data_IF_907428364776
#
_entry.id   IF_907428364776
#
_cell.length_a   1.000
_cell.length_b   1.000
_cell.length_c   1.000
_cell.angle_alpha   90.00
_cell.angle_beta   90.00
_cell.angle_gamma   90.00
#
_symmetry.space_group_name_H-M   'P 1'
#
loop_
_entity.id
_entity.type
_entity.pdbx_description
1 polymer ?
#
# COMPACT_ATOMS: atom_id res chain seq x y z
N UNK A 1 -15.02 19.62 -26.26
CA UNK A 1 -14.46 18.29 -26.13
C UNK A 1 -12.70 18.68 -26.31
N UNK A 2 -12.44 19.68 -27.20
CA UNK A 2 -10.73 19.80 -27.21
C UNK A 2 -9.94 20.42 -26.06
N UNK A 3 -10.42 21.17 -25.31
CA UNK A 3 -10.04 21.64 -23.96
C UNK A 3 -9.76 19.66 -23.26
N UNK A 4 -10.41 19.25 -23.05
CA UNK A 4 -10.51 17.97 -22.24
C UNK A 4 -9.23 17.06 -22.78
N UNK A 5 -8.92 16.92 -23.85
CA UNK A 5 -8.13 16.06 -24.62
C UNK A 5 -6.31 16.09 -23.83
N UNK A 6 -6.17 18.37 -23.99
CA UNK A 6 -5.06 18.76 -23.48
C UNK A 6 -4.64 18.28 -21.94
N UNK A 7 -5.61 18.66 -21.41
CA UNK A 7 -5.49 18.58 -20.04
C UNK A 7 -4.98 16.97 -19.42
N UNK A 8 -5.57 16.36 -20.20
CA UNK A 8 -5.05 15.09 -20.24
C UNK A 8 -3.73 14.44 -20.88
N UNK A 9 -3.13 15.25 -21.96
CA UNK A 9 -1.86 15.03 -22.51
C UNK A 9 -1.12 15.44 -21.39
N UNK A 10 -1.15 16.44 -21.10
CA UNK A 10 -0.46 17.38 -20.40
C UNK A 10 0.00 16.77 -19.04
N UNK A 11 -1.14 15.94 -18.39
CA UNK A 11 -0.78 14.89 -16.70
C UNK A 11 -0.08 14.00 -17.40
N UNK A 12 -0.04 13.15 -18.29
CA UNK A 12 0.55 11.95 -18.90
C UNK A 12 1.88 12.27 -19.26
N UNK A 13 2.65 13.31 -19.85
CA UNK A 13 3.71 14.00 -19.54
C UNK A 13 4.12 14.39 -18.41
N UNK A 14 3.35 14.65 -17.59
CA UNK A 14 3.99 15.05 -16.36
C UNK A 14 4.26 13.85 -15.71
N UNK A 15 3.39 12.93 -15.23
CA UNK A 15 3.53 11.77 -14.89
C UNK A 15 4.93 11.17 -15.45
N UNK A 16 5.37 10.74 -16.68
CA UNK A 16 6.26 10.50 -17.76
C UNK A 16 7.95 10.85 -17.06
N UNK A 17 7.70 12.76 -16.94
CA UNK A 17 8.76 13.06 -16.48
C UNK A 17 9.43 12.35 -14.99
N UNK A 18 8.58 12.34 -14.51
CA UNK A 18 8.54 11.99 -12.70
C UNK A 18 9.04 10.70 -12.73
N UNK A 19 8.33 9.68 -13.95
CA UNK A 19 8.73 8.51 -13.78
C UNK A 19 10.40 7.97 -13.66
N UNK A 20 10.83 9.01 -15.07
CA UNK A 20 12.38 9.56 -15.83
C UNK A 20 12.81 10.07 -14.38
N UNK A 21 12.79 10.78 -14.30
CA UNK A 21 13.40 11.24 -12.66
C UNK A 21 14.13 10.38 -11.82
N UNK A 22 12.66 9.73 -10.99
CA UNK A 22 12.61 8.44 -10.59
C UNK A 22 13.90 7.35 -10.63
N UNK A 23 13.78 7.68 -12.57
CA UNK A 23 14.81 6.23 -12.54
C UNK A 23 16.46 6.86 -12.51
N UNK A 24 16.30 8.18 -13.51
CA UNK A 24 17.60 8.49 -12.92
C UNK A 24 18.30 8.42 -11.60
N UNK A 25 17.59 9.12 -10.64
CA UNK A 25 17.73 9.33 -9.32
C UNK A 25 17.97 8.02 -8.57
N UNK A 26 17.80 7.03 -9.36
CA UNK A 26 18.28 5.59 -8.69
C UNK A 26 19.16 4.78 -9.42
N UNK A 27 20.19 5.72 -10.08
CA UNK A 27 21.28 5.10 -10.61
C UNK A 27 21.17 4.41 -11.67
N UNK A 28 20.00 4.09 -12.65
CA UNK A 28 19.26 2.99 -13.83
C UNK A 28 19.53 3.42 -15.14
N UNK A 29 20.70 4.11 -14.85
CA UNK A 29 21.18 4.68 -16.64
C UNK A 29 22.53 4.62 -16.65
N UNK A 30 22.83 3.45 -17.13
CA UNK A 30 24.57 3.25 -17.62
C UNK A 30 24.54 3.85 -18.83
N UNK A 31 25.87 4.38 -19.14
CA UNK A 31 26.90 4.18 -20.41
C UNK A 31 27.72 3.31 -20.93
N UNK A 32 27.05 3.08 -22.07
CA UNK A 32 27.87 1.71 -23.05
C UNK A 32 28.40 2.57 -24.21
N UNK A 33 29.21 2.98 -24.12
CA UNK A 33 29.66 3.80 -25.28
C UNK A 33 28.96 4.39 -25.90
N UNK A 34 28.67 4.66 -27.07
CA UNK A 34 27.53 5.71 -27.93
C UNK A 34 26.07 5.73 -27.22
N UNK A 35 25.98 4.67 -26.57
CA UNK A 35 24.55 4.07 -26.17
C UNK A 35 24.12 3.93 -24.88
N UNK A 36 23.17 4.37 -24.25
CA UNK A 36 22.28 4.65 -22.96
C UNK A 36 22.03 3.35 -22.73
N UNK A 37 22.33 2.06 -21.26
CA UNK A 37 20.94 1.05 -21.05
C UNK A 37 20.31 1.58 -19.67
N UNK A 38 19.11 1.92 -19.99
CA UNK A 38 17.60 2.40 -18.95
C UNK A 38 17.44 1.43 -18.52
N UNK A 39 17.99 1.28 -16.99
CA UNK A 39 16.54 -0.35 -16.58
C UNK A 39 15.89 0.34 -15.93
N UNK A 40 14.73 -0.18 -15.99
CA UNK A 40 13.13 0.06 -14.94
C UNK A 40 12.88 -0.89 -13.91
N UNK A 41 12.49 -0.23 -12.90
CA UNK A 41 12.30 -1.38 -11.86
C UNK A 41 10.91 -1.66 -11.89
N UNK A 42 10.63 -3.02 -12.36
CA UNK A 42 9.17 -3.79 -12.32
C UNK A 42 8.80 -4.20 -11.19
N UNK A 43 7.59 -4.13 -10.72
CA UNK A 43 6.90 -4.50 -9.19
C UNK A 43 7.00 -6.00 -9.25
N UNK A 44 7.52 -6.64 -10.24
CA UNK A 44 7.27 -8.11 -10.50
C UNK A 44 8.66 -8.70 -10.11
N UNK A 45 9.94 -7.54 -9.66
CA UNK A 45 11.52 -8.68 -9.85
C UNK A 45 11.95 -8.28 -11.08
N UNK A 46 11.45 -8.80 -12.09
CA UNK A 46 11.42 -8.49 -13.60
C UNK A 46 12.29 -7.34 -14.22
N UNK A 47 13.57 -6.97 -13.95
CA UNK A 47 14.03 -5.86 -14.32
C UNK A 47 14.19 -6.14 -15.82
N UNK A 48 13.53 -4.85 -16.56
CA UNK A 48 13.51 -4.98 -18.49
C UNK A 48 14.71 -3.63 -18.33
N UNK A 49 15.29 -3.93 -19.29
CA UNK A 49 16.51 -2.67 -19.82
C UNK A 49 16.41 -2.61 -21.09
N UNK A 50 16.30 -1.34 -21.54
CA UNK A 50 16.05 -0.55 -23.02
C UNK A 50 16.82 0.19 -23.51
N UNK A 51 17.54 0.35 -24.60
CA UNK A 51 18.71 0.96 -24.70
C UNK A 51 18.26 2.43 -25.54
N UNK A 52 18.87 3.19 -25.31
CA UNK A 52 18.61 4.96 -25.95
C UNK A 52 20.01 5.32 -26.26
N UNK A 53 19.99 5.73 -28.19
CA UNK A 53 21.25 5.83 -28.46
C UNK A 53 20.46 7.03 -29.75
N UNK A 54 21.76 7.71 -30.79
CA UNK A 54 21.41 8.63 -31.37
C UNK A 54 21.60 7.77 -32.61
N UNK A 55 20.31 7.72 -33.69
CA UNK A 55 20.72 7.21 -35.20
C UNK A 55 21.41 8.11 -35.86
N UNK A 56 21.64 7.32 -36.88
CA UNK A 56 22.64 8.48 -38.22
C UNK A 56 22.51 9.93 -38.64
N UNK A 57 21.14 10.15 -38.34
CA UNK A 57 20.27 11.51 -38.55
C UNK A 57 20.43 12.08 -37.41
N UNK A 58 21.28 11.51 -36.22
CA UNK A 58 21.52 12.36 -35.00
C UNK A 58 20.46 12.73 -34.12
N UNK A 59 19.30 11.76 -34.24
CA UNK A 59 17.80 11.66 -33.64
C UNK A 59 18.16 10.55 -32.52
N UNK A 60 17.46 11.23 -31.49
CA UNK A 60 17.11 10.02 -30.06
C UNK A 60 16.65 9.33 -30.41
N UNK A 61 17.08 7.94 -30.51
CA UNK A 61 15.97 6.62 -30.51
C UNK A 61 15.77 6.28 -29.28
N UNK A 62 15.18 5.03 -29.13
CA UNK A 62 14.51 4.10 -27.54
C UNK A 62 14.00 3.04 -28.21
N UNK A 63 14.64 1.64 -27.39
CA UNK A 63 14.06 0.20 -27.94
C UNK A 63 12.97 -0.10 -27.55
N UNK A 64 12.25 0.59 -26.48
CA UNK A 64 10.70 0.87 -25.55
C UNK A 64 9.68 0.95 -26.60
N UNK A 65 8.74 -0.26 -26.13
CA UNK A 65 7.55 -0.30 -27.34
C UNK A 65 6.70 0.91 -27.43
N UNK A 66 6.73 1.65 -26.41
CA UNK A 66 5.80 3.13 -26.37
C UNK A 66 6.61 4.22 -27.24
N UNK A 67 7.86 4.05 -26.92
CA UNK A 67 8.45 5.04 -28.00
C UNK A 67 8.50 4.70 -29.60
N UNK A 68 8.47 3.15 -30.19
CA UNK A 68 8.20 2.51 -31.35
C UNK A 68 6.46 2.87 -31.80
N UNK A 69 5.70 2.84 -30.93
CA UNK A 69 4.86 3.40 -31.01
C UNK A 69 4.15 4.86 -31.72
N UNK A 70 4.34 5.63 -30.55
CA UNK A 70 3.94 6.85 -30.70
C UNK A 70 5.29 8.29 -30.92
N UNK A 71 6.34 7.69 -31.31
CA UNK A 71 7.28 8.12 -32.46
C UNK A 71 6.50 8.67 -33.58
N UNK A 72 5.55 7.50 -34.24
CA UNK A 72 5.47 7.64 -35.91
C UNK A 72 4.54 9.01 -35.80
N UNK A 73 3.90 8.95 -34.48
CA UNK A 73 2.55 9.88 -34.51
C UNK A 73 3.02 11.54 -34.11
N UNK A 74 4.01 11.14 -33.07
CA UNK A 74 4.83 12.56 -32.41
C UNK A 74 6.21 12.04 -33.24
N UNK A 75 6.77 13.57 -33.89
CA UNK A 75 7.94 13.62 -33.91
C UNK A 75 8.55 13.73 -32.66
N UNK A 76 8.16 14.24 -31.74
CA UNK A 76 8.87 15.17 -30.66
C UNK A 76 8.52 14.69 -29.32
N UNK A 77 8.44 12.83 -29.45
CA UNK A 77 7.35 11.95 -28.65
C UNK A 77 8.94 11.80 -27.72
N UNK A 78 8.93 11.48 -26.68
CA UNK A 78 10.09 11.27 -25.76
C UNK A 78 9.09 10.46 -24.78
N UNK A 79 10.11 9.30 -24.62
CA UNK A 79 9.15 8.37 -23.75
C UNK A 79 10.07 8.26 -22.19
N UNK A 80 10.12 7.62 -20.86
CA UNK A 80 10.40 8.09 -19.79
C UNK A 80 12.39 7.14 -19.91
N UNK A 81 11.98 6.90 -20.88
CA UNK A 81 13.74 6.47 -20.99
C UNK A 81 14.85 7.38 -21.52
N UNK A 82 14.14 8.15 -22.74
CA UNK A 82 14.40 9.26 -22.92
C UNK A 82 14.91 10.37 -21.82
N UNK A 83 13.91 10.52 -21.06
CA UNK A 83 14.02 11.74 -20.47
C UNK A 83 14.92 11.55 -19.45
N UNK A 84 14.99 9.80 -19.02
CA UNK A 84 15.72 9.50 -17.87
C UNK A 84 16.93 9.72 -17.94
N UNK A 85 17.67 9.71 -19.44
CA UNK A 85 19.10 10.11 -19.84
C UNK A 85 19.41 11.38 -19.76
N UNK A 86 18.69 12.20 -20.08
CA UNK A 86 18.43 13.50 -20.27
C UNK A 86 18.82 14.04 -18.49
N UNK A 87 18.02 13.49 -17.73
CA UNK A 87 17.54 13.73 -15.97
C UNK A 87 19.31 13.20 -15.62
N UNK A 88 19.78 12.03 -15.94
CA UNK A 88 21.05 11.94 -15.51
C UNK A 88 22.44 12.24 -15.96
N UNK A 89 22.15 13.19 -17.26
CA UNK A 89 23.87 14.07 -18.00
C UNK A 89 23.43 14.91 -17.29
N UNK A 90 22.17 15.74 -16.89
CA UNK A 90 22.24 16.70 -16.14
C UNK A 90 22.45 16.53 -14.75
N UNK A 91 22.38 15.60 -14.62
CA UNK A 91 22.65 15.73 -12.53
C UNK A 91 24.57 15.52 -12.48
N UNK A 92 25.13 14.89 -13.76
CA UNK A 92 26.70 14.60 -14.00
C UNK A 92 27.20 15.98 -14.22
N UNK A 93 26.58 16.88 -15.13
CA UNK A 93 27.09 18.09 -15.22
C UNK A 93 26.71 19.01 -14.18
N UNK A 94 26.12 18.53 -13.15
CA UNK A 94 25.59 20.01 -11.98
C UNK A 94 26.21 19.50 -10.66
N UNK A 95 26.98 18.22 -10.33
CA UNK A 95 28.08 18.21 -9.51
C UNK A 95 29.00 18.91 -9.77
N UNK A 96 29.91 19.83 -8.73
CA UNK A 96 30.97 20.56 -8.42
C UNK A 96 31.88 19.66 -8.76
N UNK A 97 33.30 19.79 -9.74
CA UNK A 97 34.20 19.65 -9.48
C UNK A 97 34.70 19.51 -8.03
N UNK A 98 34.68 18.77 -7.47
CA UNK A 98 35.51 18.92 -5.76
C UNK A 98 35.99 17.30 -5.82
N UNK A 99 37.38 17.45 -6.20
CA UNK A 99 38.00 16.38 -5.49
C UNK A 99 38.00 15.05 -6.70
N UNK A 100 38.73 15.15 -7.78
CA UNK A 100 39.33 13.97 -8.48
C UNK A 100 40.63 13.68 -7.46
N UNK A 101 40.73 12.53 -6.83
CA UNK A 101 42.41 12.18 -5.97
C UNK A 101 43.04 12.07 -7.83
N UNK A 102 44.13 12.84 -7.76
CA UNK A 102 45.48 12.41 -9.03
C UNK A 102 45.58 10.92 -9.21
N UNK A 103 45.38 10.98 -10.17
CA UNK A 103 45.62 9.78 -10.65
C UNK A 103 47.03 9.16 -10.58
N UNK A 104 47.43 8.34 -10.26
CA UNK A 104 49.57 7.71 -10.70
C UNK A 104 49.42 7.87 -11.78
N UNK A 105 50.86 8.55 -12.26
CA UNK A 105 50.97 8.05 -13.82
C UNK A 105 52.27 6.38 -13.58
N UNK A 106 51.30 5.66 -14.77
CA UNK A 106 51.99 5.08 -15.06
C UNK A 106 53.14 5.04 -16.10
N UNK A 107 54.52 4.53 -15.33
CA UNK A 107 55.34 4.41 -16.84
C UNK A 107 55.26 2.90 -17.07
N UNK A 108 55.61 2.51 -18.46
CA UNK A 108 55.50 2.05 -19.44
C UNK A 108 56.87 0.68 -19.34
N UNK A 109 56.44 0.11 -19.75
CA UNK A 109 57.21 -1.26 -21.12
C UNK A 109 58.72 -1.34 -20.72
N UNK A 110 58.88 -3.17 -20.34
CA UNK A 110 60.01 -3.51 -21.53
C UNK A 110 59.67 -4.93 -21.43
N UNK A 111 59.79 -5.89 -22.43
CA UNK A 111 60.27 -7.09 -22.91
C UNK A 111 60.22 -8.60 -22.02
N UNK A 112 59.99 -9.18 -22.48
CA UNK A 112 60.39 -10.86 -22.88
C UNK A 112 61.14 -11.74 -21.23
N UNK A 113 60.05 -12.80 -21.64
CA UNK A 113 60.68 -14.18 -21.66
C UNK A 113 60.28 -15.70 -21.58
N UNK A 114 60.38 -16.84 -22.95
CA UNK A 114 59.53 -17.52 -22.38
C UNK A 114 60.30 -18.72 -21.91
N UNK A 115 60.04 -19.23 -21.15
CA UNK A 115 60.29 -21.25 -20.95
C UNK A 115 59.73 -22.04 -19.64
N UNK A 116 59.46 -23.16 -20.03
CA UNK A 116 59.68 -24.34 -19.24
C UNK A 116 58.88 -24.51 -18.02
N UNK A 117 57.94 -25.83 -17.67
CA UNK A 117 57.86 -26.74 -16.78
C UNK A 117 59.02 -27.80 -16.84
N UNK A 118 59.18 -28.20 -15.31
CA UNK A 118 58.86 -29.72 -15.11
C UNK A 118 58.31 -29.72 -13.73
N UNK A 119 57.68 -30.86 -13.70
CA UNK A 119 56.69 -31.59 -12.67
C UNK A 119 58.32 -32.08 -11.48
N UNK A 120 57.53 -32.63 -10.41
CA UNK A 120 58.12 -33.76 -9.85
C UNK A 120 57.38 -33.53 -7.98
N UNK A 121 56.41 -34.19 -7.92
CA UNK A 121 56.52 -35.64 -6.51
C UNK A 121 56.10 -34.70 -5.53
N UNK A 122 55.33 -35.37 -4.58
CA UNK A 122 55.15 -35.15 -3.17
C UNK A 122 56.04 -36.43 -2.51
N UNK A 123 56.32 -36.53 -1.34
CA UNK A 123 55.65 -37.87 -0.22
C UNK A 123 55.22 -37.21 0.98
N UNK A 124 54.11 -37.56 1.53
CA UNK A 124 53.57 -38.45 2.71
C UNK A 124 54.19 -37.92 4.02
N UNK A 125 53.87 -37.78 5.12
CA UNK A 125 53.44 -38.35 6.64
C UNK A 125 52.89 -37.73 7.27
N UNK A 126 51.58 -38.20 8.30
CA UNK A 126 51.59 -39.30 9.07
C UNK A 126 52.12 -38.94 10.28
N UNK A 127 51.08 -38.65 11.73
CA UNK A 127 51.01 -39.35 12.66
C UNK A 127 49.83 -38.55 13.82
N UNK A 128 49.15 -38.89 13.69
CA UNK A 128 48.77 -40.05 15.19
C UNK A 128 48.81 -39.31 16.25
N UNK A 129 47.40 -39.19 17.17
CA UNK A 129 46.67 -39.30 18.53
C UNK A 129 45.69 -38.31 18.60
N UNK A 130 44.99 -39.09 19.84
CA UNK A 130 44.30 -40.25 20.21
C UNK A 130 42.76 -39.98 21.02
N UNK A 131 41.97 -40.76 20.91
CA UNK A 131 41.13 -40.94 21.62
C UNK A 131 41.00 -40.63 23.36
N UNK A 132 40.03 -40.01 23.91
CA UNK A 132 38.98 -40.30 24.77
C UNK A 132 39.70 -40.75 26.38
N UNK A 133 38.62 -41.34 27.52
CA UNK A 133 37.46 -40.80 27.90
C UNK A 133 37.44 -40.18 29.40
N UNK A 134 36.24 -39.63 29.78
CA UNK A 134 35.53 -40.23 31.18
C UNK A 134 35.52 -39.64 32.72
N UNK A 135 34.36 -39.59 32.83
CA UNK A 135 33.98 -39.62 34.19
C UNK A 135 33.16 -38.18 35.38
N UNK A 136 32.61 -37.49 35.22
CA UNK A 136 31.46 -38.27 36.71
C UNK A 136 31.69 -37.78 38.30
N UNK A 137 30.73 -36.45 38.66
CA UNK A 137 30.83 -36.99 40.08
C UNK A 137 29.28 -35.93 39.81
N UNK A 138 27.56 -36.18 39.81
CA UNK A 138 26.90 -36.43 41.21
C UNK A 138 26.48 -35.37 42.05
N UNK A 139 25.73 -35.24 42.39
CA UNK A 139 23.89 -35.22 42.68
C UNK A 139 23.43 -34.32 43.74
N UNK A 140 21.77 -34.02 43.82
CA UNK A 140 21.15 -34.05 44.86
C UNK A 140 19.98 -32.91 43.93
N UNK A 141 18.58 -33.59 44.12
CA UNK A 141 17.87 -34.43 44.93
C UNK A 141 16.96 -32.94 46.07
N UNK A 142 15.54 -33.06 45.31
CA UNK A 142 14.80 -33.10 46.14
C UNK A 142 13.41 -33.07 45.40
N UNK A 143 12.52 -33.34 45.81
CA UNK A 143 11.37 -34.25 45.64
C UNK A 143 9.95 -33.93 46.09
N UNK A 144 8.60 -34.68 45.25
CA UNK A 144 7.78 -34.30 46.20
C UNK A 144 6.86 -33.39 45.51
N UNK A 145 5.76 -33.76 44.72
CA UNK A 145 4.16 -33.97 45.02
C UNK A 145 2.95 -33.90 43.73
N UNK A 146 3.43 -35.70 43.38
CA UNK A 146 1.99 -36.27 42.86
C UNK A 146 1.06 -36.45 43.30
N UNK A 147 -0.17 -36.36 43.52
CA UNK A 147 -1.57 -37.30 43.55
C UNK A 147 -2.93 -36.46 44.28
N UNK A 148 -3.49 -36.02 42.91
CA UNK A 148 -4.85 -36.81 42.87
C UNK A 148 -6.00 -36.14 41.79
N UNK A 149 -6.29 -37.67 40.93
CA UNK A 149 -7.41 -36.98 40.04
C UNK A 149 -8.09 -36.17 38.62
N UNK A 150 -8.54 -36.63 37.54
CA UNK A 150 -9.69 -35.98 36.77
C UNK A 150 -10.40 -37.38 36.82
N UNK A 151 -11.80 -37.59 37.30
CA UNK A 151 -13.08 -37.86 37.01
C UNK A 151 -14.19 -37.59 36.94
N UNK A 152 -14.16 -36.31 37.42
CA UNK A 152 -15.48 -35.08 37.66
C UNK A 152 -15.90 -34.28 36.56
N UNK A 153 -15.18 -34.08 35.88
CA UNK A 153 -14.98 -33.31 34.68
C UNK A 153 -15.68 -33.47 33.55
N UNK A 154 -15.71 -34.54 32.82
CA UNK A 154 -16.44 -35.42 31.31
C UNK A 154 -17.39 -35.65 31.84
N UNK A 155 -18.21 -35.51 32.98
CA UNK A 155 -19.50 -36.24 33.61
C UNK A 155 -20.83 -34.97 33.33
N UNK A 156 -20.16 -33.80 33.19
CA UNK A 156 -20.80 -33.10 33.26
C UNK A 156 -20.95 -32.24 31.78
N UNK A 157 -20.21 -32.28 31.09
CA UNK A 157 -20.29 -31.54 29.96
C UNK A 157 -20.67 -32.14 29.02
N UNK A 158 -21.20 -33.70 29.48
CA UNK A 158 -22.05 -34.36 28.34
C UNK A 158 -23.67 -34.37 28.72
N UNK A 159 -24.27 -33.99 30.05
CA UNK A 159 -25.57 -33.86 29.83
C UNK A 159 -26.23 -32.91 29.65
N UNK A 160 -25.17 -31.58 29.77
CA UNK A 160 -25.32 -30.45 28.76
C UNK A 160 -25.41 -29.97 27.15
N UNK A 161 -25.14 -31.12 26.85
CA UNK A 161 -25.37 -30.98 25.46
C UNK A 161 -26.54 -31.73 24.66
N UNK A 162 -27.03 -32.73 25.36
CA UNK A 162 -28.52 -33.81 25.10
C UNK A 162 -29.45 -32.83 25.82
N UNK A 163 -29.41 -31.70 26.37
CA UNK A 163 -30.75 -31.42 27.07
C UNK A 163 -30.42 -30.08 25.68
N UNK A 164 -29.82 -29.60 24.94
CA UNK A 164 -29.95 -28.60 23.84
C UNK A 164 -30.38 -28.84 22.54
N UNK A 165 -29.82 -30.34 22.35
CA UNK A 165 -30.66 -30.96 20.73
C UNK A 165 -32.05 -31.25 21.29
N UNK A 166 -32.43 -31.24 22.48
CA UNK A 166 -33.87 -32.11 22.59
C UNK A 166 -34.16 -30.51 22.42
N UNK A 167 -34.24 -29.11 22.65
CA UNK A 167 -34.85 -28.27 22.60
C UNK A 167 -34.92 -27.14 21.37
N UNK A 168 -34.30 -27.88 20.79
CA UNK A 168 -34.03 -27.19 19.03
C UNK A 168 -35.09 -27.83 18.15
N UNK A 169 -35.05 -29.48 18.44
CA UNK A 169 -35.70 -30.49 17.47
C UNK A 169 -37.57 -30.24 17.83
N UNK A 170 -37.89 -29.35 18.75
CA UNK A 170 -39.71 -29.26 19.40
C UNK A 170 -40.26 -27.86 19.24
N UNK A 171 -39.28 -27.00 18.11
CA UNK A 171 -40.00 -25.76 17.58
C UNK A 171 -39.66 -25.37 15.94
N UNK A 172 -39.81 -27.04 15.53
CA UNK A 172 -39.76 -26.43 13.47
C UNK A 172 -40.57 -27.60 13.25
N UNK A 173 -41.57 -27.97 14.39
CA UNK A 173 -42.94 -28.59 13.17
C UNK A 173 -43.97 -28.00 13.21
N UNK A 174 -44.19 -26.46 13.16
CA UNK A 174 -45.61 -26.24 13.22
C UNK A 174 -45.68 -25.10 12.82
N UNK A 175 -44.85 -24.73 11.79
CA UNK A 175 -45.32 -23.25 11.20
C UNK A 175 -44.90 -23.18 9.19
N UNK A 176 -45.01 -24.36 8.61
CA UNK A 176 -44.43 -24.37 7.23
C UNK A 176 -46.15 -24.75 6.76
N UNK A 177 -47.16 -24.82 6.74
CA UNK A 177 -48.19 -24.87 6.42
C UNK A 177 -49.09 -24.18 5.89
N UNK A 178 -49.55 -22.59 6.77
CA UNK A 178 -50.37 -21.22 6.37
C UNK A 178 -49.23 -20.06 5.01
N UNK A 179 -47.71 -20.02 5.42
CA UNK A 179 -47.23 -18.81 4.62
C UNK A 179 -47.19 -18.62 3.22
N UNK A 180 -47.33 -20.31 2.60
CA UNK A 180 -46.86 -20.71 1.10
C UNK A 180 -48.16 -20.42 0.15
N UNK A 181 -49.46 -20.09 0.79
CA UNK A 181 -50.56 -19.81 -0.01
C UNK A 181 -50.98 -18.71 -0.25
N UNK A 182 -50.40 -17.33 0.35
CA UNK A 182 -50.74 -16.03 0.40
C UNK A 182 -49.95 -14.96 -0.33
N UNK A 183 -48.39 -15.57 -0.66
CA UNK A 183 -47.60 -14.62 -1.77
C UNK A 183 -47.69 -15.01 -3.03
N UNK A 184 -48.63 -15.96 -3.67
CA UNK A 184 -48.85 -15.90 -5.40
C UNK A 184 -50.07 -15.21 -5.49
N UNK A 185 -51.05 -14.06 -4.70
CA UNK A 185 -52.07 -13.71 -5.17
C UNK A 185 -51.70 -12.01 -5.45
N UNK A 186 -50.53 -11.54 -4.87
CA UNK A 186 -50.36 -10.16 -4.87
C UNK A 186 -49.47 -9.70 -6.33
N UNK A 187 -49.02 -10.97 -7.36
CA UNK A 187 -47.99 -10.14 -8.31
C UNK A 187 -48.81 -9.86 -9.81
N UNK A 188 -50.02 -9.57 -9.54
CA UNK A 188 -50.71 -8.97 -10.66
C UNK A 188 -51.59 -7.77 -10.89
N UNK A 189 -51.09 -6.75 -10.46
CA UNK A 189 -51.34 -5.08 -10.81
C UNK A 189 -50.18 -4.61 -10.70
N UNK A 190 -50.27 -3.51 -11.52
CA UNK A 190 -49.19 -1.86 -11.46
C UNK A 190 -47.83 -2.13 -11.73
N UNK A 191 -48.36 -1.84 -13.59
CA UNK A 191 -46.96 -1.70 -14.42
C UNK A 191 -47.45 -0.54 -14.88
N UNK A 192 -46.80 0.59 -14.58
CA UNK A 192 -46.73 1.66 -15.38
C UNK A 192 -45.79 1.83 -16.76
N UNK A 193 -46.14 2.49 -18.07
CA UNK A 193 -45.66 2.13 -19.44
C UNK A 193 -44.43 3.41 -18.79
N UNK A 194 -43.10 2.76 -19.26
CA UNK A 194 -41.75 3.65 -20.06
C UNK A 194 -41.55 4.32 -21.17
N UNK A 195 -41.49 5.65 -21.57
CA UNK A 195 -41.23 5.77 -22.65
C UNK A 195 -40.52 5.36 -23.44
N UNK A 196 -40.39 4.94 -24.78
CA UNK A 196 -39.28 4.53 -25.96
C UNK A 196 -38.68 5.28 -25.53
N UNK A 197 -37.06 5.14 -25.76
CA UNK A 197 -36.12 6.04 -26.63
C UNK A 197 -35.46 4.93 -27.47
N UNK A 198 -35.32 6.04 -28.60
CA UNK A 198 -34.78 5.48 -29.85
C UNK A 198 -33.71 4.90 -30.10
N UNK A 199 -33.34 3.38 -29.92
CA UNK A 199 -32.17 3.20 -30.10
C UNK A 199 -31.57 2.85 -31.46
N UNK A 200 -30.70 3.68 -32.05
CA UNK A 200 -29.66 3.68 -33.22
C UNK A 200 -29.13 2.32 -33.00
N UNK A 201 -29.92 1.99 -34.36
CA UNK A 201 -29.69 0.79 -34.94
C UNK A 201 -27.92 0.80 -35.76
N UNK A 202 -27.20 0.26 -34.72
CA UNK A 202 -25.85 -0.08 -35.14
C UNK A 202 -25.46 -1.13 -35.78
N UNK A 203 -24.89 -0.55 -37.40
CA UNK A 203 -25.19 -2.15 -38.43
C UNK A 203 -24.06 -3.14 -37.89
N UNK A 204 -24.36 -4.33 -38.82
CA UNK A 204 -23.53 -5.81 -38.58
C UNK A 204 -21.77 -5.41 -38.59
N UNK A 205 -21.42 -4.54 -39.94
CA UNK A 205 -20.13 -4.05 -40.43
C UNK A 205 -19.31 -3.16 -39.31
N UNK A 206 -20.05 -2.80 -38.23
CA UNK A 206 -18.77 -1.95 -37.44
C UNK A 206 -19.18 -2.97 -36.15
N UNK A 207 -19.90 -3.88 -36.04
CA UNK A 207 -19.29 -4.39 -34.55
C UNK A 207 -17.86 -5.54 -35.15
N UNK A 208 -17.58 -5.84 -36.61
CA UNK A 208 -16.45 -6.70 -36.84
C UNK A 208 -15.26 -5.89 -36.92
N UNK A 209 -15.34 -4.53 -37.08
CA UNK A 209 -14.35 -3.69 -37.13
C UNK A 209 -13.49 -3.28 -35.20
N UNK A 210 -14.13 -3.86 -34.55
CA UNK A 210 -13.79 -3.49 -33.04
C UNK A 210 -13.47 -4.94 -32.38
N UNK A 211 -13.43 -5.93 -32.78
CA UNK A 211 -13.03 -6.99 -32.46
C UNK A 211 -11.80 -7.62 -31.98
N UNK A 212 -10.79 -6.38 -32.50
CA UNK A 212 -9.83 -7.39 -32.90
C UNK A 212 -8.72 -6.36 -31.32
N UNK A 213 -9.14 -5.53 -30.59
CA UNK A 213 -8.81 -5.23 -29.01
C UNK A 213 -8.84 -6.46 -28.04
N UNK A 214 -7.86 -7.07 -27.87
CA UNK A 214 -8.03 -8.02 -27.01
C UNK A 214 -7.96 -7.78 -25.55
N UNK A 215 -8.95 -6.88 -25.04
CA UNK A 215 -9.75 -7.03 -23.98
C UNK A 215 -10.41 -8.48 -23.21
N UNK A 216 -9.66 -8.67 -21.90
CA UNK A 216 -10.36 -9.58 -21.80
C UNK A 216 -11.48 -9.71 -21.38
N UNK A 217 -12.52 -10.66 -22.61
CA UNK A 217 -13.79 -10.44 -22.12
C UNK A 217 -14.06 -11.12 -21.01
N UNK A 218 -14.56 -10.81 -19.99
CA UNK A 218 -14.71 -11.52 -19.03
C UNK A 218 -16.22 -12.02 -19.07
N UNK A 219 -16.13 -13.36 -18.78
CA UNK A 219 -17.03 -14.34 -18.73
C UNK A 219 -17.89 -14.02 -18.12
N UNK A 220 -19.51 -14.04 -19.05
CA UNK A 220 -20.32 -13.02 -18.11
C UNK A 220 -20.99 -14.20 -16.70
N UNK A 221 -20.37 -15.54 -16.51
CA UNK A 221 -20.70 -16.02 -15.44
C UNK A 221 -19.79 -14.93 -14.43
N UNK A 222 -18.66 -14.82 -14.52
CA UNK A 222 -18.01 -14.14 -13.55
C UNK A 222 -18.49 -12.86 -13.21
N UNK A 223 -19.03 -11.87 -13.99
CA UNK A 223 -19.87 -10.74 -14.16
C UNK A 223 -21.40 -11.42 -13.04
N UNK A 224 -21.53 -12.38 -13.30
CA UNK A 224 -22.89 -12.28 -12.54
C UNK A 224 -22.08 -12.59 -10.52
N UNK A 225 -21.34 -12.93 -10.88
CA UNK A 225 -20.54 -13.60 -9.16
C UNK A 225 -20.55 -12.18 -9.00
N UNK A 226 -19.52 -11.31 -9.34
CA UNK A 226 -19.17 -10.33 -8.67
C UNK A 226 -20.49 -9.60 -8.53
N UNK A 227 -21.95 -9.54 -9.37
CA UNK A 227 -23.22 -9.09 -9.02
C UNK A 227 -23.53 -9.83 -7.68
N UNK A 228 -23.50 -10.43 -7.39
CA UNK A 228 -24.40 -11.37 -6.60
C UNK A 228 -22.88 -11.01 -4.96
N UNK A 229 -21.78 -10.96 -4.90
CA UNK A 229 -20.80 -10.71 -3.98
C UNK A 229 -20.81 -8.68 -3.58
N UNK A 230 -21.49 -8.29 -4.69
CA UNK A 230 -21.57 -6.84 -4.29
C UNK A 230 -23.04 -6.55 -3.66
N UNK A 231 -24.04 -7.56 -3.07
CA UNK A 231 -25.32 -7.55 -2.87
C UNK A 231 -25.06 -6.83 -1.25
N UNK A 232 -25.68 -5.62 -0.47
CA UNK A 232 -25.56 -5.49 0.42
C UNK A 232 -25.63 -6.71 2.16
N UNK A 233 -24.65 -6.48 2.91
CA UNK A 233 -24.55 -7.23 3.98
C UNK A 233 -25.75 -7.44 4.84
N UNK A 234 -26.12 -8.18 5.49
CA UNK A 234 -27.27 -8.47 6.35
C UNK A 234 -26.55 -7.55 7.66
N UNK A 235 -27.15 -6.42 8.15
CA UNK A 235 -27.16 -5.89 9.12
C UNK A 235 -26.64 -6.56 10.48
N UNK A 236 -27.02 -7.37 10.82
CA UNK A 236 -27.37 -8.20 11.81
C UNK A 236 -25.39 -9.45 11.87
N UNK A 237 -24.70 -9.09 10.67
CA UNK A 237 -23.67 -9.48 10.61
C UNK A 237 -22.40 -8.45 10.72
N UNK A 238 -22.87 -7.20 10.38
CA UNK A 238 -22.25 -6.02 10.77
C UNK A 238 -21.79 -6.24 12.40
N UNK A 239 -20.52 -5.81 12.67
CA UNK A 239 -20.40 -5.70 13.67
C UNK A 239 -19.77 -3.93 14.00
N UNK A 240 -19.61 -3.31 15.31
CA UNK A 240 -19.11 -1.75 15.20
C UNK A 240 -18.30 -2.08 16.85
N UNK A 241 -17.12 -1.79 16.64
CA UNK A 241 -15.84 -1.23 17.63
C UNK A 241 -15.74 0.14 17.45
N UNK A 242 -14.68 0.35 18.61
CA UNK A 242 -14.02 1.59 18.79
C UNK A 242 -13.05 1.87 17.43
N UNK A 243 -12.99 2.85 16.44
CA UNK A 243 -12.11 3.34 15.31
C UNK A 243 -11.46 4.12 15.88
N UNK A 244 -11.76 5.53 15.86
CA UNK A 244 -10.36 6.23 15.40
C UNK A 244 -11.21 7.39 16.71
N UNK A 245 -10.13 8.54 17.28
CA UNK A 245 -11.11 9.66 18.55
C UNK A 245 -10.71 10.71 17.51
N UNK A 246 -11.93 11.67 17.41
CA UNK A 246 -12.11 13.12 16.97
C UNK A 246 -10.96 13.80 17.59
N UNK A 247 -10.63 14.86 17.68
CA UNK A 247 -9.86 16.25 17.95
C UNK A 247 -10.58 16.27 19.46
N UNK A 248 -11.52 16.58 19.63
CA UNK A 248 -12.78 16.92 20.51
C UNK A 248 -12.81 15.44 21.67
N UNK A 249 -12.18 14.49 21.02
CA UNK A 249 -12.14 13.22 22.26
C UNK A 249 -13.54 12.36 22.08
N UNK A 250 -14.01 12.40 21.45
CA UNK A 250 -15.54 11.95 20.33
C UNK A 250 -14.73 10.35 20.19
N UNK A 251 -14.99 9.79 20.40
CA UNK A 251 -15.06 7.93 19.73
C UNK A 251 -16.16 8.00 19.06
N UNK A 252 -15.15 7.37 17.44
CA UNK A 252 -15.86 6.97 16.44
C UNK A 252 -15.72 5.65 16.03
N UNK A 253 -17.35 5.39 16.37
CA UNK A 253 -17.54 3.46 16.18
C UNK A 253 -17.76 3.33 14.63
N UNK A 254 -16.27 2.43 14.41
CA UNK A 254 -16.33 1.84 12.81
C UNK A 254 -17.34 0.60 12.69
N UNK A 255 -17.97 0.20 11.79
CA UNK A 255 -18.93 -0.82 11.52
C UNK A 255 -18.18 -1.35 10.56
N UNK A 256 -17.64 -3.01 10.76
CA UNK A 256 -16.99 -4.00 10.18
C UNK A 256 -17.76 -5.18 9.89
N UNK A 257 -16.92 -6.44 9.37
CA UNK A 257 -17.28 -7.92 9.11
C UNK A 257 -16.35 -8.33 9.49
N UNK A 258 -16.40 -9.99 10.18
CA UNK A 258 -15.65 -10.92 10.97
C UNK A 258 -15.26 -11.69 9.25
N UNK A 259 -13.80 -12.14 9.70
CA UNK A 259 -13.58 -12.65 8.64
C UNK A 259 -14.07 -14.05 8.67
N UNK A 260 -14.35 -14.83 9.59
CA UNK A 260 -15.64 -16.18 8.93
C UNK A 260 -16.73 -15.55 8.04
N UNK A 261 -17.38 -14.61 8.41
CA UNK A 261 -18.40 -14.32 7.99
C UNK A 261 -18.06 -14.15 6.55
N UNK A 262 -16.89 -13.38 6.18
CA UNK A 262 -16.54 -13.03 4.72
C UNK A 262 -16.19 -14.41 4.02
N UNK A 263 -15.17 -15.60 4.77
CA UNK A 263 -15.28 -17.21 4.40
C UNK A 263 -16.29 -17.65 4.19
N UNK A 264 -17.39 -17.75 4.57
CA UNK A 264 -18.22 -17.99 4.82
C UNK A 264 -19.65 -17.74 3.12
N UNK A 265 -19.81 -16.42 3.03
CA UNK A 265 -20.13 -15.46 1.86
C UNK A 265 -19.46 -16.15 0.69
N UNK A 266 -18.00 -16.09 1.01
CA UNK A 266 -16.81 -16.78 -0.52
C UNK A 266 -17.17 -18.42 -0.69
N UNK A 267 -17.75 -19.07 0.67
CA UNK A 267 -17.82 -20.30 0.18
C UNK A 267 -19.62 -20.46 -0.26
N UNK A 268 -19.90 -20.33 0.09
CA UNK A 268 -21.66 -19.92 -0.21
C UNK A 268 -21.98 -19.73 -1.95
N UNK A 269 -21.25 -18.57 -1.77
CA UNK A 269 -21.84 -17.80 -4.03
C UNK A 269 -20.46 -18.38 -4.60
N UNK A 270 -18.78 -18.20 -4.06
CA UNK A 270 -18.16 -19.06 -4.91
C UNK A 270 -16.94 -20.38 -4.52
N UNK A 271 -18.02 -21.49 -4.72
CA UNK A 271 -17.08 -22.59 -3.57
C UNK A 271 -15.75 -22.75 -4.80
N UNK A 272 -15.66 -22.01 -5.63
CA UNK A 272 -14.03 -22.23 -6.26
C UNK A 272 -12.99 -20.72 -6.17
N UNK A 273 -12.90 -20.59 -4.85
CA UNK A 273 -12.24 -19.02 -4.41
C UNK A 273 -10.94 -19.85 -3.91
N UNK A 274 -10.15 -19.31 -4.12
CA UNK A 274 -8.82 -19.80 -3.12
C UNK A 274 -8.63 -18.65 -2.08
N UNK A 275 -7.06 -18.97 -1.09
CA UNK A 275 -6.66 -18.16 -0.23
C UNK A 275 -5.22 -18.38 -0.60
N UNK A 276 -4.05 -17.21 -0.84
CA UNK A 276 -2.60 -17.41 -0.70
C UNK A 276 -1.88 -16.07 -0.23
N UNK A 277 -1.06 -16.34 1.05
CA UNK A 277 -0.38 -15.25 1.50
C UNK A 277 0.82 -15.35 0.63
N UNK A 278 0.74 -13.91 -0.18
CA UNK A 278 1.99 -13.69 -1.13
C UNK A 278 3.30 -13.08 -0.06
N UNK A 279 3.01 -12.34 1.00
CA UNK A 279 4.20 -11.86 1.52
C UNK A 279 3.63 -11.67 2.97
N UNK A 280 4.87 -11.61 3.59
CA UNK A 280 4.77 -11.42 4.91
C UNK A 280 6.02 -10.06 5.31
N UNK A 281 5.70 -8.94 5.83
CA UNK A 281 6.80 -7.63 5.62
C UNK A 281 6.52 -7.06 7.45
N UNK A 282 8.44 -8.00 7.76
CA UNK A 282 7.66 -7.21 9.33
C UNK A 282 8.32 -5.89 9.17
N UNK A 283 8.10 -4.57 9.42
CA UNK A 283 8.42 -3.34 10.19
C UNK A 283 8.35 -2.81 11.32
N UNK A 284 9.47 -2.59 11.76
CA UNK A 284 9.21 -2.88 13.22
C UNK A 284 8.26 -3.56 13.74
N UNK A 285 7.98 -2.99 15.01
CA UNK A 285 6.74 -3.88 15.58
C UNK A 285 5.44 -3.75 14.97
N UNK A 286 5.15 -3.28 13.68
CA UNK A 286 4.17 -4.02 13.15
C UNK A 286 4.59 -5.17 11.87
N UNK A 287 3.92 -5.91 11.35
CA UNK A 287 3.22 -6.86 10.52
C UNK A 287 2.69 -6.52 9.33
N UNK A 288 3.02 -6.34 7.95
CA UNK A 288 2.33 -6.24 6.88
C UNK A 288 2.24 -7.36 6.49
N UNK A 289 1.00 -8.16 6.33
CA UNK A 289 0.52 -9.57 5.37
C UNK A 289 0.01 -8.63 4.20
N UNK A 290 0.65 -9.75 2.90
CA UNK A 290 -0.20 -9.45 1.83
C UNK A 290 -0.99 -10.64 1.39
N UNK A 291 -2.28 -11.35 0.91
CA UNK A 291 -2.98 -12.00 0.92
C UNK A 291 -3.42 -11.75 -0.74
N UNK A 292 -3.75 -13.06 -1.53
CA UNK A 292 -4.36 -13.12 -2.52
C UNK A 292 -5.44 -13.68 -2.39
N UNK A 293 -6.51 -13.32 -3.13
CA UNK A 293 -7.98 -14.38 -2.88
C UNK A 293 -8.08 -14.28 -5.02
N UNK A 294 -8.01 -15.55 -5.18
CA UNK A 294 -8.21 -16.02 -6.27
C UNK A 294 -9.74 -16.18 -6.71
N UNK A 295 -10.83 -15.81 -7.64
CA UNK A 295 -11.91 -15.95 -8.23
C UNK A 295 -11.98 -16.23 -8.94
N UNK A 296 -12.28 -17.77 -9.89
CA UNK A 296 -12.76 -18.37 -11.29
C UNK A 296 -11.73 -17.54 -11.87
N UNK A 297 -10.29 -17.91 -12.37
CA UNK A 297 -8.94 -17.41 -12.60
C UNK A 297 -8.74 -15.75 -12.25
N UNK A 298 -9.47 -15.20 -12.01
CA UNK A 298 -9.35 -13.52 -11.03
C UNK A 298 -8.53 -13.67 -10.01
N UNK A 299 -7.73 -13.32 -9.67
CA UNK A 299 -6.42 -12.76 -8.63
C UNK A 299 -7.12 -11.49 -8.10
N UNK A 300 -7.45 -10.92 -6.78
CA UNK A 300 -6.75 -9.62 -6.38
C UNK A 300 -6.18 -9.51 -4.74
N UNK A 301 -5.63 -8.62 -4.50
CA UNK A 301 -4.64 -8.82 -3.82
C UNK A 301 -4.58 -7.70 -2.82
N UNK A 302 -4.53 -7.96 -1.38
CA UNK A 302 -5.25 -7.62 0.16
C UNK A 302 -4.26 -7.31 0.68
N UNK A 303 -3.91 -5.96 1.47
CA UNK A 303 -2.59 -5.68 2.89
C UNK A 303 -3.49 -5.31 3.55
N UNK A 304 -3.32 -6.17 4.96
CA UNK A 304 -3.53 -6.37 5.84
C UNK A 304 -2.35 -5.92 7.25
N UNK A 305 -2.85 -5.43 8.29
CA UNK A 305 -1.63 -5.04 9.05
C UNK A 305 -2.06 -5.55 10.37
N UNK A 306 -0.87 -5.65 11.09
CA UNK A 306 -1.28 -6.15 12.50
C UNK A 306 0.19 -5.54 13.55
N UNK A 307 0.22 -5.95 15.02
CA UNK A 307 1.23 -6.31 15.97
C UNK A 307 2.20 -7.24 15.62
N UNK A 308 3.91 -7.02 15.28
CA UNK A 308 4.25 -8.15 15.16
C UNK A 308 5.20 -8.52 16.91
N UNK A 309 4.45 -8.07 18.15
CA UNK A 309 4.84 -9.04 19.28
C UNK A 309 4.44 -9.56 19.82
N UNK A 310 2.69 -10.33 19.39
CA UNK A 310 2.46 -11.75 19.14
C UNK A 310 1.04 -11.80 18.24
N UNK A 311 0.93 -13.68 18.51
CA UNK A 311 0.23 -14.16 17.61
C UNK A 311 -0.66 -13.53 17.24
N UNK A 312 -1.52 -13.21 17.77
CA UNK A 312 -3.17 -12.33 17.66
C UNK A 312 -3.11 -11.42 16.91
N UNK A 313 -1.68 -10.42 16.91
CA UNK A 313 -1.76 -9.44 15.70
C UNK A 313 -0.93 -9.81 14.65
N UNK A 314 -0.17 -11.22 14.04
CA UNK A 314 0.03 -11.71 13.18
C UNK A 314 -1.09 -11.81 12.80
N UNK A 315 -2.17 -12.94 13.51
CA UNK A 315 -2.97 -13.60 12.67
C UNK A 315 -4.25 -12.50 12.15
N UNK A 316 -4.17 -11.38 12.83
CA UNK A 316 -5.08 -10.19 12.82
C UNK A 316 -4.57 -9.33 11.43
N UNK A 317 -3.40 -9.92 11.13
CA UNK A 317 -2.67 -8.79 10.08
C UNK A 317 -3.23 -9.79 8.53
N UNK A 318 -3.50 -11.06 8.45
CA UNK A 318 -3.36 -11.89 7.59
C UNK A 318 -5.59 -12.00 7.83
N UNK A 319 -6.27 -11.44 9.04
CA UNK A 319 -7.21 -11.76 8.71
C UNK A 319 -7.96 -10.43 7.67
N UNK A 320 -7.11 -9.20 8.18
CA UNK A 320 -7.27 -8.24 7.85
C UNK A 320 -6.92 -8.08 6.29
N UNK A 321 -5.70 -8.51 5.77
CA UNK A 321 -5.52 -8.73 4.18
C UNK A 321 -6.83 -9.58 3.58
N UNK A 322 -6.89 -10.85 3.99
CA UNK A 322 -8.02 -11.50 3.47
C UNK A 322 -9.03 -10.82 3.20
N UNK A 323 -10.14 -9.94 4.03
CA UNK A 323 -11.22 -8.90 4.19
C UNK A 323 -10.87 -7.58 3.14
N UNK A 324 -9.37 -7.22 3.16
CA UNK A 324 -9.06 -5.91 1.92
C UNK A 324 -9.03 -6.50 0.69
N UNK A 325 -8.49 -8.22 0.26
CA UNK A 325 -8.73 -8.84 -1.17
C UNK A 325 -10.30 -8.67 -1.20
N UNK A 326 -11.15 -9.49 -0.52
CA UNK A 326 -12.77 -9.87 -0.89
C UNK A 326 -13.37 -8.56 -1.16
N UNK A 327 -12.73 -7.39 -0.41
CA UNK A 327 -13.32 -6.00 -0.80
C UNK A 327 -13.19 -5.50 -2.08
N UNK A 328 -12.14 -6.06 -2.74
CA UNK A 328 -12.06 -5.71 -4.27
C UNK A 328 -12.80 -6.24 -4.85
N UNK A 329 -13.56 -7.59 -4.88
CA UNK A 329 -14.73 -7.97 -5.52
C UNK A 329 -15.92 -7.86 -5.52
N UNK A 330 -16.25 -7.21 -3.97
CA UNK A 330 -16.95 -6.50 -4.06
C UNK A 330 -18.13 -6.74 -2.60
N UNK A 331 -17.23 -7.74 -1.77
CA UNK A 331 -17.90 -7.86 -0.79
C UNK A 331 -17.79 -6.64 0.55
N UNK A 332 -19.10 -6.42 1.34
CA UNK A 332 -18.92 -5.39 2.45
C UNK A 332 -18.45 -3.99 2.33
N UNK A 333 -18.39 -3.90 0.82
CA UNK A 333 -18.08 -2.41 -0.10
C UNK A 333 -18.49 -1.12 0.45
N UNK A 334 -19.70 -1.18 0.81
CA UNK A 334 -20.39 -0.67 1.66
C UNK A 334 -20.25 0.14 2.57
N UNK A 335 -19.25 -0.93 3.64
CA UNK A 335 -19.49 -0.08 4.54
C UNK A 335 -17.75 0.69 4.73
N UNK A 336 -17.05 0.35 3.46
CA UNK A 336 -16.21 1.35 3.46
C UNK A 336 -16.73 2.31 2.37
N UNK A 337 -17.33 2.50 1.63
CA UNK A 337 -18.28 3.57 1.32
C UNK A 337 -18.66 4.93 2.38
N UNK A 338 -19.38 4.41 3.02
CA UNK A 338 -20.04 4.55 4.12
C UNK A 338 -19.02 5.52 5.42
N UNK A 339 -18.01 4.22 5.71
CA UNK A 339 -16.90 5.29 6.03
C UNK A 339 -16.07 6.16 5.77
N UNK A 340 -15.69 6.26 4.47
CA UNK A 340 -15.12 7.38 3.93
C UNK A 340 -16.29 8.43 3.55
N UNK A 341 -17.03 8.14 3.32
CA UNK A 341 -18.40 9.46 3.55
C UNK A 341 -18.55 10.15 4.67
N UNK A 342 -17.83 9.43 6.26
CA UNK A 342 -18.15 10.01 7.20
C UNK A 342 -16.80 10.52 7.34
N UNK A 343 -15.61 10.03 7.03
CA UNK A 343 -14.45 10.71 7.09
C UNK A 343 -14.52 11.73 6.46
N UNK A 344 -15.38 11.68 5.52
CA UNK A 344 -14.71 12.96 4.55
C UNK A 344 -16.05 14.04 4.78
N UNK A 345 -16.97 13.85 5.28
CA UNK A 345 -18.31 14.70 5.73
C UNK A 345 -17.72 15.26 7.51
N UNK A 346 -17.31 14.85 7.98
CA UNK A 346 -16.67 14.64 9.60
C UNK A 346 -15.12 15.35 9.99
N UNK A 347 -14.53 15.12 8.55
CA UNK A 347 -13.29 15.47 7.87
C UNK A 347 -12.12 15.05 9.06
N UNK A 348 -11.49 13.62 8.36
CA UNK A 348 -9.50 13.45 8.75
C UNK A 348 -8.85 13.45 8.17
N UNK A 349 -7.73 14.54 8.02
CA UNK A 349 -6.80 14.75 7.88
C UNK A 349 -6.26 15.62 8.36
N UNK A 350 -4.65 15.22 9.31
CA UNK A 350 -4.20 17.19 9.64
C UNK A 350 -4.31 17.55 8.08
N UNK A 351 -4.72 18.70 7.96
CA UNK A 351 -4.66 19.50 7.32
C UNK A 351 -3.77 20.67 7.11
N UNK A 352 -3.00 20.82 6.55
CA UNK A 352 -1.21 21.86 6.82
C UNK A 352 -2.08 22.90 7.10
N UNK A 353 -1.60 23.03 8.28
CA UNK A 353 -2.09 24.38 9.94
C UNK A 353 -3.15 23.60 10.48
N UNK A 354 -2.98 22.78 10.58
CA UNK A 354 -4.12 22.13 11.87
C UNK A 354 -2.41 21.81 13.37
N UNK A 355 -3.00 22.32 14.45
CA UNK A 355 -2.28 22.37 15.61
C UNK A 355 -2.22 20.88 15.92
N UNK A 356 -1.11 20.28 16.23
CA UNK A 356 -0.95 19.49 16.99
C UNK A 356 -1.54 18.71 18.07
N UNK A 357 -2.01 17.30 18.61
CA UNK A 357 -2.84 17.62 19.93
C UNK A 357 -1.57 17.27 21.07
N UNK A 358 -0.33 17.31 20.63
CA UNK A 358 0.82 16.65 21.89
C UNK A 358 2.07 18.09 21.67
N UNK A 359 2.00 19.26 21.79
CA UNK A 359 2.62 20.02 21.14
C UNK A 359 4.07 19.95 21.88
N UNK A 360 4.21 19.49 22.89
CA UNK A 360 5.54 18.84 23.72
C UNK A 360 6.15 18.16 22.99
N UNK A 361 7.86 18.35 23.12
CA UNK A 361 8.74 17.83 22.53
C UNK A 361 9.31 16.69 23.27
N UNK A 362 9.38 15.49 23.09
CA UNK A 362 8.95 14.09 23.88
C UNK A 362 11.04 13.81 24.41
N UNK A 363 11.90 14.63 22.90
CA UNK A 363 13.17 14.16 23.41
C UNK A 363 13.90 15.70 22.55
N UNK A 364 15.33 15.65 23.46
CA UNK A 364 16.21 16.99 22.36
C UNK A 364 16.17 17.10 21.16
N UNK A 365 15.71 15.68 20.75
CA UNK A 365 15.95 15.37 19.09
C UNK A 365 14.80 16.03 18.31
N UNK A 366 13.91 15.75 19.11
CA UNK A 366 12.43 16.53 18.47
C UNK A 366 12.37 17.87 19.04
N UNK A 367 13.23 18.54 19.84
CA UNK A 367 13.16 19.88 20.30
C UNK A 367 12.85 20.79 19.15
N UNK A 368 12.35 22.20 19.35
CA UNK A 368 12.38 23.19 18.29
C UNK A 368 13.53 23.08 17.97
N UNK A 369 14.00 23.80 16.22
CA UNK A 369 15.38 24.15 16.20
C UNK A 369 15.54 25.58 16.38
N UNK A 370 16.93 26.07 16.47
CA UNK A 370 16.87 27.75 16.53
C UNK A 370 16.61 28.18 15.24
N UNK A 371 16.26 27.11 13.86
CA UNK A 371 15.70 28.07 12.67
C UNK A 371 14.46 28.14 12.91
N UNK A 372 13.92 27.12 13.51
CA UNK A 372 12.06 27.28 13.51
C UNK A 372 11.80 28.70 14.84
N UNK A 373 12.64 28.58 15.66
CA UNK A 373 12.45 29.90 16.38
C UNK A 373 12.55 31.35 16.43
N UNK A 374 13.45 31.06 15.42
CA UNK A 374 13.98 32.34 14.63
C UNK A 374 13.18 32.69 13.58
N UNK A 375 12.55 32.01 13.05
CA UNK A 375 11.23 31.87 11.92
C UNK A 375 9.86 32.30 13.09
N UNK A 376 9.88 31.53 13.98
CA UNK A 376 8.51 32.06 15.06
C UNK A 376 8.43 33.34 15.11
N UNK A 377 9.84 34.26 15.81
CA UNK A 377 9.85 35.03 16.23
C UNK A 377 9.78 36.31 14.95
N UNK A 378 10.14 36.10 14.19
CA UNK A 378 10.42 36.71 12.67
C UNK A 378 8.52 37.16 12.46
N UNK A 379 7.82 36.12 12.34
CA UNK A 379 6.61 36.33 11.60
C UNK A 379 5.69 36.93 12.91
N UNK A 380 5.97 36.50 14.37
CA UNK A 380 4.95 37.05 15.19
C UNK A 380 5.13 38.92 15.36
N UNK A 381 6.78 39.09 15.56
CA UNK A 381 6.92 40.77 15.24
C UNK A 381 6.58 41.36 14.01
N UNK A 382 6.42 40.79 13.10
CA UNK A 382 5.31 40.99 11.58
C UNK A 382 4.12 41.19 12.09
N UNK A 383 3.23 40.17 12.68
CA UNK A 383 2.04 40.08 12.84
C UNK A 383 1.39 41.39 13.96
N UNK A 384 2.65 41.59 14.87
CA UNK A 384 2.67 42.19 16.03
C UNK A 384 2.22 41.76 17.43
N UNK A 385 2.61 40.83 17.33
CA UNK A 385 2.13 39.74 18.69
C UNK A 385 2.87 39.02 19.26
N UNK A 386 3.10 38.70 20.65
CA UNK A 386 4.01 37.98 21.31
C UNK A 386 3.96 36.74 20.85
N UNK A 387 5.15 36.29 20.61
CA UNK A 387 4.70 34.46 20.44
C UNK A 387 4.67 33.63 21.55
N UNK A 388 5.39 34.07 22.63
CA UNK A 388 5.23 32.87 23.91
C UNK A 388 3.81 32.66 24.15
N UNK A 389 3.21 34.51 24.38
CA UNK A 389 1.84 34.36 24.83
C UNK A 389 1.04 33.26 23.93
N UNK A 390 0.88 33.85 22.97
CA UNK A 390 -0.24 33.21 21.46
C UNK A 390 0.47 31.61 21.74
N UNK A 391 1.56 31.17 21.72
CA UNK A 391 1.82 30.16 22.01
C UNK A 391 1.32 28.94 23.36
N UNK A 392 1.40 30.17 24.46
CA UNK A 392 0.90 29.56 25.44
C UNK A 392 -0.98 29.17 25.69
N UNK A 393 -1.93 30.34 24.75
CA UNK A 393 -2.88 30.57 24.83
C UNK A 393 -3.36 29.55 23.63
N UNK A 394 -2.94 29.36 22.14
CA UNK A 394 -3.41 28.18 21.64
C UNK A 394 -2.71 27.17 21.75
N UNK A 395 -1.46 26.20 22.37
CA UNK A 395 -0.94 24.95 22.39
C UNK A 395 -0.72 25.00 23.92
N UNK A 396 -1.14 25.67 25.21
CA UNK A 396 -0.92 25.51 26.34
C UNK A 396 0.71 25.23 26.86
N UNK A 397 2.02 25.97 25.71
CA UNK A 397 3.36 25.41 26.30
C UNK A 397 4.03 26.75 25.99
N UNK A 398 5.37 26.58 26.27
CA UNK A 398 6.40 28.05 25.71
C UNK A 398 6.52 27.46 24.18
N UNK A 399 7.04 28.50 23.38
CA UNK A 399 7.86 28.62 22.27
C UNK A 399 9.00 27.54 22.44
N UNK A 400 9.94 28.01 23.25
CA UNK A 400 10.94 27.17 23.29
C UNK A 400 10.49 25.80 23.78
N UNK A 401 9.38 24.99 23.90
CA UNK A 401 9.13 23.82 24.54
C UNK A 401 8.59 22.86 23.51
N UNK A 402 8.36 22.94 22.25
CA UNK A 402 7.68 23.05 20.85
C UNK A 402 8.02 21.94 20.32
N UNK A 403 7.49 20.62 20.04
CA UNK A 403 8.32 19.74 19.02
C UNK A 403 8.30 20.00 17.75
N UNK A 404 9.46 19.90 16.79
CA UNK A 404 9.04 20.22 15.67
C UNK A 404 8.14 20.28 14.69
N UNK A 405 7.16 19.37 15.23
CA UNK A 405 6.25 19.48 14.15
C UNK A 405 5.00 20.67 15.00
N UNK A 406 4.87 20.49 15.68
CA UNK A 406 4.17 21.96 16.58
C UNK A 406 4.98 22.97 16.03
N UNK A 407 6.27 23.50 16.33
CA UNK A 407 6.68 24.63 15.56
C UNK A 407 6.61 25.16 13.83
N UNK A 408 6.73 23.76 13.44
CA UNK A 408 6.35 24.14 12.06
C UNK A 408 4.63 24.52 11.82
N UNK A 409 3.93 23.56 12.68
CA UNK A 409 2.08 23.89 12.31
C UNK A 409 2.13 25.37 13.28
N UNK A 410 2.59 26.02 13.96
CA UNK A 410 2.64 27.08 14.58
C UNK A 410 3.22 28.40 13.86
N UNK A 411 4.25 28.09 13.25
CA UNK A 411 4.48 28.76 12.05
C UNK A 411 3.53 29.07 10.69
N UNK A 412 3.16 28.12 9.81
CA UNK A 412 2.02 28.34 9.26
C UNK A 412 0.80 29.10 10.00
N UNK A 413 0.48 28.91 10.96
CA UNK A 413 -0.71 29.42 12.04
C UNK A 413 -0.46 31.26 11.83
N UNK A 414 0.93 31.95 12.03
CA UNK A 414 1.76 32.89 11.82
C UNK A 414 1.41 33.66 10.54
N UNK A 415 2.00 32.32 9.70
CA UNK A 415 1.85 33.30 8.62
C UNK A 415 0.29 33.41 7.64
N UNK A 416 -0.64 32.54 8.55
CA UNK A 416 -2.07 32.73 7.85
C UNK A 416 -2.58 34.22 8.62
N UNK A 417 -2.02 34.43 9.79
CA UNK A 417 -2.54 35.76 10.19
C UNK A 417 -2.00 37.08 9.71
N UNK A 418 -0.32 36.54 9.44
CA UNK A 418 0.25 37.85 8.09
C UNK A 418 -0.82 38.44 7.23
N UNK A 419 -1.14 37.26 6.41
CA UNK A 419 -1.82 36.97 5.08
C UNK A 419 -3.44 37.72 5.50
N UNK A 420 -3.97 37.55 6.78
CA UNK A 420 -5.16 38.31 7.02
C UNK A 420 -5.20 40.07 7.30
N UNK A 421 -3.86 40.39 7.33
CA UNK A 421 -3.81 41.61 8.34
C UNK A 421 -2.99 42.31 7.07
N UNK A 422 -2.64 42.04 5.91
CA UNK A 422 -2.25 42.99 4.75
C UNK A 422 -3.32 43.09 3.94
N UNK A 423 -4.00 44.82 4.77
CA UNK A 423 -4.95 45.18 3.62
C UNK A 423 -4.92 44.91 1.73
N UNK A 424 -5.07 44.45 0.93
CA UNK A 424 -4.93 44.03 -0.29
C UNK A 424 -4.86 45.88 -0.87
N UNK A 425 -3.10 46.10 -0.64
CA UNK A 425 -2.62 47.92 -1.47
C UNK A 425 -3.19 47.74 -3.15
N UNK A 426 -4.37 48.06 -3.00
CA UNK A 426 -4.69 48.49 -4.45
C UNK A 426 -3.74 49.57 -4.95
N UNK A 427 -3.02 48.49 -5.80
CA UNK A 427 -2.28 49.44 -6.94
C UNK A 427 -2.81 50.90 -7.24
N UNK A 428 -2.82 51.98 -7.03
CA UNK A 428 -3.04 53.25 -7.83
C UNK A 428 -2.03 53.61 -9.00
#
# INVERSE_FOLDING_TARGET
MAIAATVNTDKKMLMRDKRAQGIAAMGLVNREGDRFRVTTPSLRGRRSSYEVWRDEAGKVRCSCLEFEEESAQEAGFRCEHILAVKHSLLAKNSEPVTKQPPEKPVAGAAAQKQAETPNTEEPTASEKRAEQPAEQIAQADTSARFGREPQQLLAMATIERAAIDQRLTALADDTDAEEQTEMNKQHTAFAPEAPEQDLDFVTAEEHAAMSDASAPVVPLAFANTLRQLRQPIDPKLVKTREGWRDRNGNTHMVEYVEWHTVADLLDRLTPTWSHSVRGIVQINDMVAVTAAITINGVTREGTGTGTADNETGIKKAEHDALKRAAIKFGIARELYQRESEVIETEGQGPQAGDLPRDPLAKSMSDLVTPKQLGMIRALAREAGIDADEECRQLLRCGTEELSKRAASSFIDYLKGLQSAQQPMRRAS
#
